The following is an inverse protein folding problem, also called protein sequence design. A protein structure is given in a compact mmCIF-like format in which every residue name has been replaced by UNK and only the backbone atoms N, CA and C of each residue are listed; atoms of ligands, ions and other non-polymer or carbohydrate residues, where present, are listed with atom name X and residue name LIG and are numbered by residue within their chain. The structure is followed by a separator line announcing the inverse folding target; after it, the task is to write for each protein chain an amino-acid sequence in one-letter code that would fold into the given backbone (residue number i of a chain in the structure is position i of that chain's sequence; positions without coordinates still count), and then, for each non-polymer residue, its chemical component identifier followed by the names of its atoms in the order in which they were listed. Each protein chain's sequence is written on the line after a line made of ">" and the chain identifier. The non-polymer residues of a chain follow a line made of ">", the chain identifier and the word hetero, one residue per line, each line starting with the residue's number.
data_IF_036476982685
#
_entry.id   IF_036476982685
#
_cell.length_a   1.000
_cell.length_b   1.000
_cell.length_c   1.000
_cell.angle_alpha   90.00
_cell.angle_beta   90.00
_cell.angle_gamma   90.00
#
_symmetry.space_group_name_H-M   'P 1'
#
loop_
_entity.id
_entity.type
_entity.pdbx_description
1 polymer ?
#
# COMPACT_ATOMS: atom_id res chain seq x y z
N UNK A 1 -4.42 -0.98 18.21
CA UNK A 1 -2.54 -0.36 18.20
C UNK A 1 -2.12 0.65 17.45
N UNK A 2 -1.80 0.59 16.23
CA UNK A 2 -1.01 1.91 15.68
C UNK A 2 -1.63 3.52 15.93
N UNK A 3 -3.26 3.22 15.96
CA UNK A 3 -3.97 4.04 16.77
C UNK A 3 -3.94 5.17 18.25
N UNK A 4 -3.51 4.00 19.05
CA UNK A 4 -3.64 3.78 20.08
C UNK A 4 -1.60 4.96 20.53
N UNK A 5 -0.90 3.73 20.08
CA UNK A 5 0.97 4.42 20.47
C UNK A 5 0.62 5.43 19.75
N UNK A 6 0.09 5.86 18.13
CA UNK A 6 0.45 7.66 17.97
C UNK A 6 -0.22 8.60 18.92
N UNK A 7 -0.90 8.15 19.46
CA UNK A 7 -2.19 9.14 19.76
C UNK A 7 -1.53 9.21 21.14
N UNK A 8 -1.41 8.33 22.16
CA UNK A 8 -1.25 8.52 23.81
C UNK A 8 0.27 7.38 24.41
N UNK A 9 0.97 7.24 23.52
CA UNK A 9 2.54 6.76 23.96
C UNK A 9 3.35 8.38 23.31
N UNK A 10 3.69 9.24 24.85
CA UNK A 10 4.14 10.37 24.57
C UNK A 10 5.71 10.28 24.51
N UNK A 11 6.10 9.56 23.70
CA UNK A 11 7.88 9.58 23.86
C UNK A 11 7.64 10.30 22.73
N UNK A 12 7.76 11.55 22.47
CA UNK A 12 8.10 12.16 20.76
C UNK A 12 9.35 12.91 21.14
N UNK A 13 10.46 12.24 20.47
CA UNK A 13 11.42 12.93 20.75
C UNK A 13 10.79 14.08 19.41
N UNK A 14 10.71 15.30 19.66
CA UNK A 14 10.24 16.33 18.84
C UNK A 14 11.50 16.75 17.38
N UNK A 15 12.58 16.00 17.58
CA UNK A 15 14.03 16.38 16.81
C UNK A 15 13.35 15.82 15.23
N UNK A 16 12.79 16.94 14.47
CA UNK A 16 13.37 16.61 13.12
C UNK A 16 14.53 15.56 12.84
N UNK A 17 14.52 14.80 12.19
CA UNK A 17 15.73 14.06 11.64
C UNK A 17 16.77 15.45 10.53
N UNK A 18 18.16 15.44 10.96
CA UNK A 18 18.80 16.37 10.09
C UNK A 18 18.94 15.91 8.69
N UNK A 19 18.20 14.83 7.92
CA UNK A 19 18.17 14.23 6.49
C UNK A 19 16.87 14.93 5.94
N UNK A 20 16.40 14.86 6.96
CA UNK A 20 14.17 15.31 6.38
C UNK A 20 14.28 16.95 5.46
N UNK A 21 15.22 17.21 5.28
CA UNK A 21 15.64 18.56 4.04
C UNK A 21 15.87 17.74 2.54
N UNK A 22 16.79 17.03 2.94
CA UNK A 22 17.34 16.63 1.77
C UNK A 22 16.31 15.17 1.46
N UNK A 23 15.62 14.73 2.20
CA UNK A 23 14.84 13.42 1.72
C UNK A 23 13.34 14.45 1.59
N UNK A 24 13.04 15.78 2.18
CA UNK A 24 11.64 16.64 0.97
C UNK A 24 12.65 17.32 -0.16
N UNK A 25 13.75 17.42 -0.34
CA UNK A 25 13.90 18.04 -1.62
C UNK A 25 14.11 16.98 -2.79
N UNK A 26 14.55 15.75 -2.52
CA UNK A 26 14.75 14.46 -3.49
C UNK A 26 12.84 14.30 -3.94
N UNK A 27 12.35 14.25 -2.66
CA UNK A 27 10.53 14.12 -3.10
C UNK A 27 10.10 15.09 -4.22
N UNK A 28 10.65 16.45 -4.05
CA UNK A 28 10.47 17.26 -4.82
C UNK A 28 10.85 17.16 -6.17
N UNK A 29 11.95 17.04 -6.23
CA UNK A 29 12.89 16.56 -7.64
C UNK A 29 11.96 15.43 -8.10
N UNK A 30 11.67 14.08 -7.65
CA UNK A 30 10.86 13.32 -8.35
C UNK A 30 9.40 14.04 -8.92
N UNK A 31 8.63 14.21 -8.21
CA UNK A 31 7.72 15.09 -8.40
C UNK A 31 7.56 15.97 -9.42
N UNK A 32 8.93 17.02 -9.42
CA UNK A 32 8.89 17.69 -10.73
C UNK A 32 8.75 16.72 -12.08
N UNK A 33 10.38 15.99 -12.15
CA UNK A 33 10.53 15.28 -12.67
C UNK A 33 8.94 14.22 -13.17
N UNK A 34 8.74 13.85 -12.59
CA UNK A 34 6.94 12.58 -13.17
C UNK A 34 6.44 13.64 -14.43
N UNK A 35 6.08 15.50 -13.60
CA UNK A 35 5.05 16.01 -14.18
C UNK A 35 5.68 16.35 -15.46
N UNK A 36 7.32 16.70 -15.44
CA UNK A 36 7.66 16.91 -16.95
C UNK A 36 7.88 15.92 -17.57
N UNK A 37 7.99 14.79 -17.14
CA UNK A 37 8.32 13.51 -18.19
C UNK A 37 6.12 13.48 -18.71
N UNK A 38 5.71 13.49 -18.27
CA UNK A 38 4.07 13.66 -18.27
C UNK A 38 3.23 14.00 -19.63
N UNK A 39 4.64 15.57 -19.74
CA UNK A 39 4.09 16.67 -20.45
C UNK A 39 4.58 16.43 -21.93
N UNK A 40 6.08 15.92 -21.64
CA UNK A 40 6.96 15.63 -22.75
C UNK A 40 6.82 14.30 -23.68
N UNK A 41 6.62 13.36 -22.61
CA UNK A 41 6.46 11.84 -23.05
C UNK A 41 5.29 11.06 -22.38
N UNK A 42 4.52 11.28 -22.43
CA UNK A 42 3.36 10.60 -21.53
C UNK A 42 3.41 8.88 -21.74
N UNK A 43 3.65 8.39 -22.74
CA UNK A 43 3.97 7.05 -23.03
C UNK A 43 4.89 6.14 -22.27
N UNK A 44 6.09 7.46 -21.80
CA UNK A 44 6.93 6.87 -20.53
C UNK A 44 6.62 6.37 -19.23
N UNK A 45 5.39 6.91 -19.36
CA UNK A 45 4.61 6.44 -17.85
C UNK A 45 4.02 5.53 -18.01
N UNK A 46 3.76 5.07 -19.27
CA UNK A 46 2.34 3.76 -19.36
C UNK A 46 3.32 3.03 -18.69
N UNK A 47 3.23 2.02 -17.58
CA UNK A 47 4.11 0.58 -17.39
C UNK A 47 2.69 -0.42 -17.32
N UNK A 48 2.95 -1.63 -18.15
CA UNK A 48 1.97 -2.74 -17.84
C UNK A 48 1.94 -3.61 -16.56
N UNK A 49 1.10 -3.84 -16.31
CA UNK A 49 1.12 -5.06 -14.80
C UNK A 49 1.55 -4.50 -13.91
N UNK A 50 1.27 -2.68 -13.79
CA UNK A 50 1.63 -1.99 -12.27
C UNK A 50 1.32 -2.52 -11.14
N UNK A 51 0.13 -2.69 -10.71
CA UNK A 51 -0.76 -3.56 -9.58
C UNK A 51 0.53 -4.50 -9.11
N UNK A 52 0.37 -5.46 -10.52
CA UNK A 52 1.18 -6.82 -10.12
C UNK A 52 2.80 -6.13 -9.69
N UNK A 53 3.11 -5.39 -10.31
CA UNK A 53 4.80 -4.94 -9.62
C UNK A 53 4.57 -4.69 -8.39
N UNK A 54 4.12 -3.20 -8.36
CA UNK A 54 4.12 -2.75 -6.92
C UNK A 54 3.43 -3.56 -5.95
N UNK A 55 2.35 -4.59 -6.01
CA UNK A 55 1.90 -5.95 -5.09
C UNK A 55 2.80 -6.62 -5.23
N UNK A 56 3.75 -7.64 -5.67
CA UNK A 56 4.35 -8.19 -5.17
C UNK A 56 5.84 -7.68 -4.82
N UNK A 57 6.52 -6.86 -4.94
CA UNK A 57 7.34 -5.59 -4.25
C UNK A 57 7.33 -4.89 -3.25
N UNK A 58 5.82 -4.72 -2.83
CA UNK A 58 5.68 -3.96 -1.71
C UNK A 58 5.04 -5.16 -0.79
N UNK A 59 4.84 -6.29 -0.80
CA UNK A 59 4.54 -7.71 -0.15
C UNK A 59 5.76 -8.24 0.41
N UNK A 60 6.80 -7.85 -0.39
CA UNK A 60 8.37 -8.45 0.10
C UNK A 60 8.45 -8.59 2.01
N UNK A 61 8.36 -7.31 2.55
CA UNK A 61 8.34 -7.35 4.44
C UNK A 61 7.32 -8.41 4.66
N UNK A 62 6.12 -8.63 3.95
CA UNK A 62 5.17 -9.62 4.25
C UNK A 62 6.04 -10.55 4.32
N UNK A 63 6.22 -11.28 3.15
CA UNK A 63 6.34 -12.77 2.75
C UNK A 63 7.81 -12.83 3.78
N UNK A 64 8.63 -12.35 3.72
CA UNK A 64 10.00 -12.17 4.89
C UNK A 64 9.38 -12.54 6.37
N UNK A 65 8.81 -11.56 6.28
CA UNK A 65 8.60 -11.75 8.08
C UNK A 65 7.23 -12.88 8.68
N UNK A 66 6.51 -13.43 7.28
CA UNK A 66 5.63 -14.97 7.44
C UNK A 66 6.89 -15.84 7.60
N UNK A 67 7.76 -15.91 7.01
CA UNK A 67 8.84 -16.68 6.73
C UNK A 67 10.02 -16.87 8.27
N UNK A 68 10.25 -15.89 8.80
CA UNK A 68 11.10 -15.53 10.02
C UNK A 68 10.44 -15.34 10.57
N UNK A 69 9.15 -15.44 10.90
CA UNK A 69 8.56 -14.84 12.29
C UNK A 69 7.08 -15.73 12.30
N UNK A 70 7.10 -16.72 11.81
CA UNK A 70 5.35 -17.49 11.61
C UNK A 70 4.34 -17.10 12.84
N UNK A 71 4.90 -17.37 13.97
CA UNK A 71 3.58 -17.14 14.51
C UNK A 71 3.24 -15.64 14.81
N UNK A 72 3.63 -14.64 14.10
CA UNK A 72 3.16 -13.00 13.48
C UNK A 72 1.83 -13.37 12.39
N UNK A 73 2.16 -14.32 11.73
CA UNK A 73 1.09 -14.45 10.61
C UNK A 73 -0.05 -14.21 10.40
N UNK A 74 -0.45 -15.27 11.81
CA UNK A 74 -2.28 -15.39 11.95
C UNK A 74 -2.64 -14.10 13.04
N UNK A 75 -1.59 -13.47 13.46
CA UNK A 75 -2.07 -11.68 14.04
C UNK A 75 -2.03 -10.97 13.23
N UNK A 76 -1.39 -10.93 12.18
CA UNK A 76 -1.43 -10.19 10.78
C UNK A 76 -2.40 -10.47 10.03
N UNK A 77 -2.86 -11.76 9.61
CA UNK A 77 -3.79 -12.16 8.91
C UNK A 77 -5.51 -11.95 9.67
N UNK A 78 -5.38 -11.98 10.71
CA UNK A 78 -6.80 -11.29 11.79
C UNK A 78 -6.97 -10.08 11.40
N UNK A 79 -6.10 -9.21 11.58
CA UNK A 79 -5.92 -8.24 11.74
C UNK A 79 -6.40 -7.24 9.54
N UNK A 80 -5.96 -8.46 8.77
CA UNK A 80 -6.18 -8.16 7.53
C UNK A 80 -8.07 -9.07 7.11
N UNK A 81 -8.76 -9.76 7.79
CA UNK A 81 -9.44 -10.02 7.43
C UNK A 81 -10.61 -9.02 8.10
N UNK A 82 -10.71 -8.27 9.35
CA UNK A 82 -11.52 -7.65 9.61
C UNK A 82 -11.24 -6.19 8.14
N UNK A 83 -10.17 -5.95 7.77
CA UNK A 83 -10.41 -4.66 6.79
C UNK A 83 -10.64 -5.05 5.24
N UNK A 84 -10.96 -6.16 4.81
CA UNK A 84 -11.20 -6.66 4.27
C UNK A 84 -12.49 -6.08 3.37
N UNK A 85 -13.43 -6.07 4.59
CA UNK A 85 -14.77 -5.65 4.43
C UNK A 85 -14.78 -3.85 3.93
N UNK A 86 -14.06 -3.03 4.86
CA UNK A 86 -13.88 -1.98 5.31
C UNK A 86 -13.36 -1.42 2.82
N UNK A 87 -12.11 -2.15 3.23
CA UNK A 87 -12.12 -2.01 1.58
C UNK A 87 -12.28 -2.27 0.85
N UNK A 88 -13.22 -3.36 0.80
CA UNK A 88 -14.29 -3.90 -0.53
C UNK A 88 -15.11 -3.01 -0.48
N UNK A 89 -15.59 -2.54 0.37
CA UNK A 89 -17.38 -1.85 0.68
C UNK A 89 -16.25 -0.07 -0.13
N UNK A 90 -15.08 0.35 0.57
CA UNK A 90 -14.89 1.54 -0.46
C UNK A 90 -14.64 1.43 -1.79
N UNK A 91 -13.55 0.37 -2.16
CA UNK A 91 -13.67 0.08 -3.63
C UNK A 91 -14.58 -0.39 -4.42
N UNK A 92 -16.20 -0.85 -3.85
CA UNK A 92 -16.83 -0.69 -4.84
C UNK A 92 -18.30 0.62 -4.91
N UNK A 93 -18.12 1.16 -3.52
CA UNK A 93 -18.28 2.30 -3.35
C UNK A 93 -17.43 3.48 -4.91
N UNK A 94 -16.25 3.37 -4.84
CA UNK A 94 -15.74 4.18 -5.67
C UNK A 94 -15.95 3.81 -7.36
N UNK A 95 -16.02 2.68 -7.37
CA UNK A 95 -16.28 2.47 -8.52
C UNK A 95 -18.07 2.60 -9.04
N UNK A 96 -18.77 2.29 -8.22
CA UNK A 96 -19.58 2.87 -8.64
C UNK A 96 -20.08 3.91 -9.10
N UNK A 97 -19.50 5.21 -8.28
CA UNK A 97 -19.14 6.66 -7.94
C UNK A 97 -18.45 7.24 -9.20
N UNK A 98 -17.80 6.37 -10.01
CA UNK A 98 -16.79 6.24 -10.99
C UNK A 98 -15.47 7.17 -10.36
N UNK A 99 -15.55 7.24 -9.61
CA UNK A 99 -14.21 8.64 -8.82
C UNK A 99 -12.83 7.61 -9.07
N UNK A 100 -13.01 6.06 -8.93
CA UNK A 100 -11.94 5.31 -9.42
C UNK A 100 -11.88 3.90 -10.80
N UNK A 101 -11.13 3.79 -11.16
CA UNK A 101 -10.69 3.83 -12.64
C UNK A 101 -9.36 2.83 -13.08
N UNK A 102 -9.83 1.80 -13.72
CA UNK A 102 -8.54 0.92 -14.27
C UNK A 102 -8.40 0.90 -15.77
N UNK A 103 -7.90 2.06 -15.90
CA UNK A 103 -7.27 2.06 -17.75
C UNK A 103 -6.03 0.96 -18.16
N UNK A 104 -5.71 -0.14 -17.07
CA UNK A 104 -4.60 -0.52 -17.88
C UNK A 104 -4.07 -2.07 -18.26
N UNK A 105 -3.23 -2.36 -18.16
CA UNK A 105 -3.23 -4.01 -18.06
C UNK A 105 -3.34 -4.89 -16.97
N UNK A 106 -3.91 -5.72 -16.93
CA UNK A 106 -3.95 -6.50 -15.82
C UNK A 106 -4.04 -8.43 -15.83
N UNK A 107 -3.75 -8.82 -15.29
CA UNK A 107 -3.81 -10.50 -15.23
C UNK A 107 -5.38 -11.06 -15.23
N UNK A 108 -6.00 -10.39 -14.61
CA UNK A 108 -7.36 -10.86 -14.62
C UNK A 108 -8.09 -9.69 -13.78
N UNK A 109 -9.36 -10.31 -13.96
CA UNK A 109 -10.40 -9.03 -13.31
C UNK A 109 -11.45 -9.78 -12.56
N UNK A 110 -11.92 -9.19 -11.61
CA UNK A 110 -13.26 -9.76 -10.08
C UNK A 110 -14.34 -8.99 -11.02
N UNK A 111 -15.27 -9.24 -11.09
CA UNK A 111 -16.67 -8.98 -10.89
C UNK A 111 -17.83 -9.01 -10.24
N UNK A 112 -18.61 -8.19 -9.46
CA UNK A 112 -18.79 -8.29 -8.34
C UNK A 112 -20.53 -7.13 -8.62
N UNK A 113 -21.32 -7.70 -8.20
CA UNK A 113 -22.79 -6.35 -9.07
C UNK A 113 -22.59 -6.07 -9.84
N UNK A 114 -21.67 -6.32 -11.19
CA UNK A 114 -21.45 -5.43 -12.09
C UNK A 114 -20.66 -4.52 -12.44
N UNK A 115 -20.00 -4.02 -11.32
CA UNK A 115 -18.43 -3.46 -11.36
C UNK A 115 -17.47 -4.42 -11.23
N UNK A 116 -16.48 -3.96 -12.13
CA UNK A 116 -15.32 -4.81 -12.58
C UNK A 116 -14.20 -4.29 -11.89
N UNK A 117 -12.86 -4.75 -11.56
CA UNK A 117 -11.86 -4.40 -10.81
C UNK A 117 -11.08 -5.37 -11.17
N UNK A 118 -9.89 -5.19 -11.40
CA UNK A 118 -8.27 -6.01 -11.28
C UNK A 118 -7.76 -7.40 -9.66
N UNK A 119 -8.21 -8.45 -10.70
CA UNK A 119 -7.81 -9.71 -9.48
C UNK A 119 -6.27 -9.06 -8.69
N UNK A 120 -5.54 -7.95 -9.10
CA UNK A 120 -4.03 -7.85 -8.89
C UNK A 120 -4.65 -6.96 -7.36
N UNK A 121 -5.94 -6.22 -7.60
CA UNK A 121 -5.95 -5.11 -6.35
C UNK A 121 -6.59 -5.77 -5.73
N UNK A 122 -7.66 -6.64 -5.63
CA UNK A 122 -8.22 -7.09 -4.76
C UNK A 122 -7.14 -8.26 -3.92
N UNK A 123 -6.17 -8.85 -4.57
CA UNK A 123 -5.34 -9.90 -3.57
C UNK A 123 -4.43 -8.55 -2.96
N UNK A 124 -3.63 -8.02 -3.47
CA UNK A 124 -2.79 -6.49 -3.14
C UNK A 124 -3.30 -5.46 -1.93
N UNK A 125 -4.41 -5.16 -2.04
CA UNK A 125 -4.76 -3.96 -1.38
C UNK A 125 -6.07 -4.24 -0.63
N UNK A 126 -6.94 -5.14 -0.81
CA UNK A 126 -8.27 -5.55 -0.28
C UNK A 126 -7.81 -6.51 0.42
N UNK A 127 -7.54 -7.99 0.50
CA UNK A 127 -6.70 -9.02 1.35
C UNK A 127 -5.58 -8.50 2.03
N UNK A 128 -4.45 -8.69 1.38
CA UNK A 128 -3.28 -8.18 1.69
C UNK A 128 -2.78 -6.84 2.58
N UNK A 129 -3.62 -5.50 2.32
CA UNK A 129 -3.04 -4.69 2.04
C UNK A 129 -2.77 -4.00 3.76
N UNK A 130 -3.77 -4.13 4.28
CA UNK A 130 -3.88 -4.48 6.26
C UNK A 130 -2.25 -5.29 6.57
N UNK A 131 -1.84 -6.70 6.08
CA UNK A 131 -0.90 -7.56 6.71
C UNK A 131 0.10 -6.52 6.58
N UNK A 132 0.20 -6.15 5.21
CA UNK A 132 1.86 -5.65 3.95
C UNK A 132 2.02 -4.29 5.09
N UNK A 133 0.91 -3.68 5.45
CA UNK A 133 1.43 -2.26 6.20
C UNK A 133 1.89 -2.71 7.60
N UNK A 134 1.06 -3.50 8.13
CA UNK A 134 1.67 -3.86 9.70
C UNK A 134 2.82 -4.92 9.70
N UNK A 135 3.38 -5.91 8.31
CA UNK A 135 4.61 -6.31 8.33
C UNK A 135 5.80 -5.03 8.00
N UNK A 136 5.42 -3.93 7.67
CA UNK A 136 6.57 -2.74 7.99
C UNK A 136 6.56 -2.00 9.29
N UNK A 137 5.49 -2.16 9.45
CA UNK A 137 5.63 -1.72 11.07
C UNK A 137 6.90 -2.14 11.98
N UNK A 138 6.09 -4.02 11.76
CA UNK A 138 7.12 -4.69 12.61
C UNK A 138 8.18 -4.73 12.38
N UNK A 139 8.99 -4.67 11.39
CA UNK A 139 10.12 -4.53 10.90
C UNK A 139 11.14 -3.47 10.85
N UNK A 140 10.40 -2.22 10.77
CA UNK A 140 11.01 -0.80 10.66
C UNK A 140 10.96 0.08 11.83
N UNK A 141 9.74 -0.52 11.98
CA UNK A 141 9.46 0.71 13.79
C UNK A 141 9.50 -0.10 14.62
N UNK A 142 8.78 -1.14 14.68
CA UNK A 142 9.09 -2.07 16.55
C UNK A 142 10.63 -2.70 16.50
N UNK A 143 10.88 -2.36 17.74
CA UNK A 143 12.20 -2.72 18.44
C UNK A 143 12.38 -4.20 18.60
N UNK A 144 11.03 -4.78 18.44
CA UNK A 144 11.24 -6.24 18.92
C UNK A 144 11.16 -6.46 20.38
N UNK A 145 10.57 -5.55 20.97
CA UNK A 145 10.32 -5.86 22.89
C UNK A 145 9.17 -5.98 23.12
#
# INVERSE_FOLDING_TARGET
>A
MVYYEHFFEHDHSQKVAPLFKSVLLVFFSLLVLIIFTFFIYPSALYFPYTYLIIGVTGAFPFFYLIITKPHLAAKLLKAGIFNIFLFLSFELTALSLDQWRFPGQYIGHIQLFGLQFPFEEFIFWIVLGTPIILAYYELFVDDGR
#
